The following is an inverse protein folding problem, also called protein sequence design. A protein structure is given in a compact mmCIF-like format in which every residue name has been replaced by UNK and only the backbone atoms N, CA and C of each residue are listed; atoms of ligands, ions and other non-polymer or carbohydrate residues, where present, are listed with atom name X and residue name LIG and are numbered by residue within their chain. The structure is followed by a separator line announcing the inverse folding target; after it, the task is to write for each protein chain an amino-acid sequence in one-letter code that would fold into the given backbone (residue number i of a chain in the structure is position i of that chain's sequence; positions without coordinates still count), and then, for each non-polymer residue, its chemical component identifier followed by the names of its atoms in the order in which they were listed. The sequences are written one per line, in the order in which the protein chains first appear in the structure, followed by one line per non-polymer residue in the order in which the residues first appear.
data_IF_138628788658
#
_entry.id   IF_138628788658
#
_cell.length_a   1.000
_cell.length_b   1.000
_cell.length_c   1.000
_cell.angle_alpha   90.00
_cell.angle_beta   90.00
_cell.angle_gamma   90.00
#
_symmetry.space_group_name_H-M   'P 1'
#
loop_
_entity.id
_entity.type
_entity.pdbx_description
1 polymer ?
#
# COMPACT_ATOMS: atom_id res chain seq x y z
N UNK A 1 14.51 100.38 61.15
CA UNK A 1 15.15 101.56 60.28
C UNK A 1 16.38 101.98 59.36
N UNK A 2 16.94 100.98 58.75
CA UNK A 2 18.19 100.97 57.89
C UNK A 2 17.78 101.56 56.75
N UNK A 3 18.37 103.12 57.15
CA UNK A 3 18.68 104.14 55.80
C UNK A 3 19.81 104.01 55.21
N UNK A 4 19.73 103.30 54.26
CA UNK A 4 21.13 103.06 53.02
C UNK A 4 21.46 104.80 52.82
N UNK A 5 22.58 105.21 52.49
CA UNK A 5 22.96 106.78 52.29
C UNK A 5 23.89 105.93 50.58
N UNK A 6 23.28 106.75 49.68
CA UNK A 6 24.28 106.61 48.27
C UNK A 6 25.13 107.64 48.38
N UNK A 7 26.23 108.18 48.26
CA UNK A 7 27.28 108.83 48.05
C UNK A 7 28.14 108.26 46.95
N UNK A 8 28.70 109.36 46.25
CA UNK A 8 29.41 109.17 45.06
C UNK A 8 30.62 108.41 45.22
N UNK A 9 31.35 107.90 44.40
CA UNK A 9 32.79 107.28 44.79
C UNK A 9 33.76 108.18 45.42
N UNK A 10 34.19 106.99 46.62
CA UNK A 10 35.32 108.38 47.44
C UNK A 10 35.23 108.98 48.22
N UNK A 11 33.53 109.36 48.54
CA UNK A 11 32.87 110.09 49.39
C UNK A 11 32.33 109.31 50.38
N UNK A 12 32.48 109.81 51.91
CA UNK A 12 32.23 109.15 53.06
C UNK A 12 31.18 110.05 53.95
N UNK A 13 30.07 109.70 54.61
CA UNK A 13 29.37 110.29 55.81
C UNK A 13 30.34 111.84 56.28
N UNK A 14 31.38 111.26 56.56
CA UNK A 14 32.28 112.53 57.41
C UNK A 14 32.78 113.57 56.82
N UNK A 15 33.00 113.09 55.63
CA UNK A 15 33.59 113.95 54.68
C UNK A 15 32.52 114.83 53.76
N UNK A 16 31.76 114.36 53.77
CA UNK A 16 30.31 115.10 53.10
C UNK A 16 29.70 116.27 53.80
N UNK A 17 29.84 117.38 53.39
CA UNK A 17 29.05 118.79 54.58
C UNK A 17 27.66 118.52 54.12
N UNK A 18 27.12 119.12 55.51
CA UNK A 18 25.43 118.81 55.63
C UNK A 18 24.77 118.79 54.81
N UNK A 19 24.74 120.29 54.22
CA UNK A 19 24.48 121.07 53.06
C UNK A 19 24.29 119.99 51.64
N UNK A 20 25.92 119.20 51.12
CA UNK A 20 25.13 118.18 50.23
C UNK A 20 24.72 116.73 50.69
N UNK A 21 24.28 116.51 51.88
CA UNK A 21 23.61 115.47 52.24
C UNK A 21 22.17 115.41 51.68
N UNK A 22 21.54 116.78 51.30
CA UNK A 22 20.01 116.72 50.98
C UNK A 22 19.63 116.37 49.59
N UNK A 23 20.41 116.08 48.88
CA UNK A 23 21.15 115.12 47.54
C UNK A 23 20.82 113.93 47.47
N UNK A 24 20.88 113.21 48.80
CA UNK A 24 20.94 111.61 48.97
C UNK A 24 19.48 111.54 49.30
N UNK A 25 19.40 110.61 47.89
CA UNK A 25 18.13 109.72 48.08
C UNK A 25 17.63 109.19 49.02
N UNK A 26 17.00 109.05 50.12
CA UNK A 26 16.33 108.27 51.42
C UNK A 26 15.53 107.71 51.14
N UNK A 27 15.81 106.15 50.70
CA UNK A 27 14.89 105.46 50.51
C UNK A 27 15.10 103.77 51.59
N UNK A 28 14.21 103.82 51.80
CA UNK A 28 13.87 102.48 53.14
C UNK A 28 14.15 101.00 51.99
N UNK A 29 14.62 100.22 52.54
CA UNK A 29 14.48 99.03 51.75
C UNK A 29 13.15 98.46 51.45
N UNK A 30 12.20 98.89 51.93
CA UNK A 30 10.75 98.24 51.88
C UNK A 30 10.65 99.27 50.02
N UNK A 31 10.53 100.66 49.97
CA UNK A 31 10.70 100.97 49.16
C UNK A 31 11.36 100.86 48.38
N UNK A 32 12.42 100.54 48.82
CA UNK A 32 13.91 99.84 47.70
C UNK A 32 13.42 98.57 46.94
N UNK A 33 12.74 97.66 47.61
CA UNK A 33 11.86 96.20 47.16
C UNK A 33 10.68 96.64 46.15
N UNK A 34 9.77 97.85 46.43
CA UNK A 34 8.87 97.86 45.76
C UNK A 34 9.41 98.51 44.47
N UNK A 35 10.37 99.29 44.08
CA UNK A 35 10.85 99.88 42.83
C UNK A 35 11.29 98.34 42.30
N UNK A 36 12.33 97.88 43.34
CA UNK A 36 12.93 97.13 42.18
C UNK A 36 11.97 95.92 41.38
N UNK A 37 10.85 95.15 42.70
CA UNK A 37 9.94 94.86 41.57
C UNK A 37 9.25 94.69 41.04
N UNK A 38 8.82 96.59 40.76
CA UNK A 38 8.32 96.97 39.71
C UNK A 38 9.17 96.89 38.58
N UNK A 39 10.20 96.90 38.50
CA UNK A 39 11.50 96.89 37.64
C UNK A 39 11.53 95.72 36.81
N UNK A 40 11.75 94.58 37.73
CA UNK A 40 11.93 93.14 37.54
C UNK A 40 10.25 92.28 37.36
N UNK A 41 9.01 93.33 37.28
CA UNK A 41 7.62 92.53 36.76
C UNK A 41 7.43 91.69 36.08
N UNK A 42 8.47 92.28 34.67
CA UNK A 42 8.08 91.23 33.88
C UNK A 42 8.82 89.85 33.49
N UNK A 43 10.13 90.57 34.18
CA UNK A 43 10.83 89.55 34.30
C UNK A 43 10.64 88.47 35.22
N UNK A 44 10.07 88.35 36.33
CA UNK A 44 8.86 87.77 37.59
C UNK A 44 7.77 87.34 36.79
N UNK A 45 6.97 87.63 35.55
CA UNK A 45 5.76 86.98 35.27
C UNK A 45 6.74 86.19 34.22
N UNK A 46 7.64 86.55 33.45
CA UNK A 46 7.92 85.25 32.09
C UNK A 46 8.79 84.08 32.88
N UNK A 47 9.22 84.48 34.01
CA UNK A 47 10.11 82.81 34.87
C UNK A 47 8.94 82.67 35.65
N UNK A 48 7.77 83.06 35.56
CA UNK A 48 6.56 82.06 36.52
C UNK A 48 5.77 81.01 34.79
N UNK A 49 5.69 82.15 34.06
CA UNK A 49 5.06 81.34 32.70
C UNK A 49 6.60 80.29 31.97
N UNK A 50 7.91 80.77 32.42
CA UNK A 50 8.70 79.53 31.90
C UNK A 50 8.24 78.30 33.22
N UNK A 51 8.32 78.62 34.22
CA UNK A 51 8.10 77.57 35.17
C UNK A 51 6.75 76.48 34.70
N UNK A 52 5.58 77.05 34.30
CA UNK A 52 4.16 76.60 34.15
C UNK A 52 4.50 75.85 32.58
N UNK A 53 5.56 76.49 31.77
CA UNK A 53 5.90 75.60 30.18
C UNK A 53 6.37 74.57 30.74
N UNK A 54 7.70 74.63 31.55
CA UNK A 54 8.06 73.23 31.80
C UNK A 54 7.87 72.52 32.45
N UNK A 55 6.71 72.87 33.47
CA UNK A 55 6.04 72.20 33.92
C UNK A 55 5.32 71.27 33.48
N UNK A 56 4.28 71.38 32.28
CA UNK A 56 3.65 71.08 31.67
C UNK A 56 4.03 70.20 30.10
N UNK A 57 5.46 70.38 30.22
CA UNK A 57 6.07 69.72 28.90
C UNK A 57 6.64 68.39 29.67
N UNK A 58 7.22 68.83 31.02
CA UNK A 58 7.34 67.59 31.72
C UNK A 58 6.14 66.55 31.88
N UNK A 59 5.06 66.95 32.35
CA UNK A 59 4.00 65.96 32.09
C UNK A 59 3.38 65.38 31.28
N UNK A 60 3.57 66.39 29.85
CA UNK A 60 3.66 65.47 28.58
C UNK A 60 4.55 64.98 28.09
N UNK A 61 5.68 64.40 28.47
CA UNK A 61 6.70 63.73 28.44
C UNK A 61 6.57 62.77 29.65
N UNK A 62 6.42 62.82 30.45
CA UNK A 62 5.87 61.82 31.51
C UNK A 62 4.79 61.14 31.09
N UNK A 63 3.66 61.25 30.47
CA UNK A 63 2.58 61.29 29.94
C UNK A 63 2.99 60.03 28.36
N UNK A 64 3.17 60.52 27.82
CA UNK A 64 4.20 60.22 26.75
C UNK A 64 5.37 59.02 26.50
N UNK A 65 5.57 59.41 27.82
CA UNK A 65 6.69 57.73 28.29
C UNK A 65 6.19 56.50 28.58
N UNK A 66 5.04 56.87 29.56
CA UNK A 66 3.80 56.06 30.00
C UNK A 66 3.11 55.41 28.68
N UNK A 67 2.46 56.27 27.76
CA UNK A 67 1.87 55.54 26.74
C UNK A 67 2.69 54.61 26.20
N UNK A 68 4.12 55.00 25.31
CA UNK A 68 5.17 54.04 24.65
C UNK A 68 4.97 52.41 25.36
N UNK A 69 4.71 52.55 26.65
CA UNK A 69 4.99 51.04 27.36
C UNK A 69 3.41 50.36 27.29
N UNK A 70 2.42 51.16 26.47
CA UNK A 70 1.34 50.78 26.38
C UNK A 70 1.01 49.32 25.73
N UNK A 71 0.46 48.29 25.77
CA UNK A 71 0.61 47.14 24.88
C UNK A 71 -0.65 47.47 24.34
N UNK A 72 -1.86 48.44 24.51
CA UNK A 72 -2.98 48.26 23.62
C UNK A 72 -2.96 49.68 23.23
N UNK A 73 -2.13 50.77 23.36
CA UNK A 73 -1.73 51.69 22.28
C UNK A 73 -2.04 51.38 20.93
N UNK A 74 -2.62 51.87 19.88
CA UNK A 74 -3.01 51.65 18.47
C UNK A 74 -1.54 51.29 17.73
N UNK A 75 -0.30 52.00 17.76
CA UNK A 75 0.76 51.89 17.44
C UNK A 75 1.76 50.67 17.60
N UNK A 76 1.22 50.21 19.41
CA UNK A 76 2.44 48.59 19.63
C UNK A 76 1.18 47.57 18.94
N UNK A 77 -0.15 47.53 18.81
CA UNK A 77 -0.90 46.80 18.34
C UNK A 77 -0.73 46.76 16.79
N UNK A 78 -0.46 47.97 16.03
CA UNK A 78 0.44 47.87 14.49
C UNK A 78 1.32 47.02 14.37
N UNK A 79 2.52 47.79 15.34
CA UNK A 79 4.00 47.10 15.44
C UNK A 79 3.80 45.27 15.89
N UNK A 80 3.00 45.05 16.92
CA UNK A 80 2.91 43.70 16.80
C UNK A 80 2.34 43.21 16.09
N UNK A 81 1.04 43.22 15.23
CA UNK A 81 0.48 42.44 13.67
C UNK A 81 1.85 42.64 12.99
N UNK A 82 2.23 43.80 12.82
CA UNK A 82 3.75 43.67 11.58
C UNK A 82 4.93 42.58 12.01
N UNK A 83 5.46 42.59 13.26
CA UNK A 83 6.04 41.72 13.92
C UNK A 83 5.53 40.01 13.51
N UNK A 84 4.20 40.04 13.70
CA UNK A 84 3.61 38.63 13.60
C UNK A 84 3.50 38.29 12.23
N UNK A 85 3.21 39.48 11.00
CA UNK A 85 3.45 38.79 9.91
C UNK A 85 4.81 38.63 9.43
N UNK A 86 5.81 39.24 9.70
CA UNK A 86 7.15 39.08 9.21
C UNK A 86 7.35 37.59 10.12
N UNK A 87 7.03 37.33 11.05
CA UNK A 87 7.53 35.59 11.73
C UNK A 87 6.29 35.22 10.82
N UNK A 88 5.87 34.92 10.68
CA UNK A 88 4.98 34.26 9.51
C UNK A 88 5.52 33.69 8.01
N UNK A 89 5.73 35.15 7.41
CA UNK A 89 6.88 35.30 6.17
C UNK A 89 8.12 34.43 6.31
N UNK A 90 8.51 34.80 7.78
CA UNK A 90 10.12 33.64 7.60
C UNK A 90 9.75 32.01 7.60
N UNK A 91 8.65 32.00 8.84
CA UNK A 91 8.31 30.47 8.99
C UNK A 91 7.80 29.88 7.36
N UNK A 92 7.51 30.70 6.69
CA UNK A 92 6.65 30.24 4.98
C UNK A 92 7.56 30.19 4.37
N UNK A 93 9.14 30.90 4.54
CA UNK A 93 10.26 30.95 3.51
C UNK A 93 10.84 29.23 4.53
N UNK A 94 11.03 29.28 5.29
CA UNK A 94 11.48 28.31 5.81
C UNK A 94 11.16 27.10 5.55
N UNK A 95 9.89 26.80 5.72
CA UNK A 95 8.50 25.69 5.03
C UNK A 95 8.99 25.10 3.59
N UNK A 96 8.84 26.71 2.91
CA UNK A 96 9.32 26.34 1.10
C UNK A 96 10.78 25.83 1.59
N UNK A 97 11.61 26.11 1.82
CA UNK A 97 12.72 25.83 1.49
C UNK A 97 13.14 24.25 2.26
N UNK A 98 12.80 24.19 3.29
CA UNK A 98 12.61 22.24 3.69
C UNK A 98 12.05 21.27 2.58
N UNK A 99 10.73 21.80 1.88
CA UNK A 99 10.29 21.34 1.08
C UNK A 99 11.23 21.05 0.08
N UNK A 100 11.46 21.93 -0.54
CA UNK A 100 12.75 21.87 -1.05
C UNK A 100 13.52 20.93 -1.63
N UNK A 101 14.31 20.82 -0.11
CA UNK A 101 15.48 20.28 0.11
C UNK A 101 14.82 18.30 -0.06
N UNK A 102 13.77 18.60 0.64
CA UNK A 102 12.73 17.12 0.76
C UNK A 102 12.60 16.53 -0.56
N UNK A 103 12.17 17.52 -1.27
CA UNK A 103 11.56 17.19 -2.59
C UNK A 103 13.21 16.70 -3.53
N UNK A 104 14.43 17.13 -3.36
CA UNK A 104 15.93 17.27 -3.99
C UNK A 104 16.31 16.09 -3.75
N UNK A 105 16.30 15.28 -2.13
CA UNK A 105 16.69 14.07 -1.45
C UNK A 105 15.82 12.84 -2.16
N UNK A 106 14.76 13.17 -2.34
CA UNK A 106 13.85 12.06 -3.42
C UNK A 106 14.06 12.17 -4.58
N UNK A 107 14.24 13.15 -5.32
CA UNK A 107 14.98 13.51 -6.84
C UNK A 107 16.35 12.27 -6.93
N UNK A 108 17.22 12.81 -5.95
CA UNK A 108 18.43 12.35 -5.82
C UNK A 108 18.24 10.45 -5.82
N UNK A 109 17.59 10.14 -4.49
CA UNK A 109 16.92 8.85 -4.22
C UNK A 109 16.39 7.98 -5.63
N UNK A 110 15.82 8.60 -6.67
CA UNK A 110 14.87 8.14 -7.62
C UNK A 110 16.18 8.17 -8.64
N UNK A 111 17.06 9.15 -8.95
CA UNK A 111 18.22 9.31 -9.68
C UNK A 111 19.33 8.06 -9.65
N UNK A 112 19.59 7.64 -8.03
CA UNK A 112 20.92 6.55 -8.16
C UNK A 112 19.79 5.19 -8.27
N UNK A 113 18.38 5.32 -7.62
CA UNK A 113 17.99 3.96 -8.20
C UNK A 113 17.48 3.27 -9.68
N UNK A 114 17.74 5.09 -10.53
CA UNK A 114 17.61 4.03 -11.92
C UNK A 114 19.03 3.98 -12.33
N UNK A 115 20.00 4.70 -12.01
CA UNK A 115 21.08 4.31 -12.28
C UNK A 115 22.29 3.60 -11.77
N UNK A 116 21.60 2.95 -10.77
CA UNK A 116 21.82 1.26 -10.38
C UNK A 116 21.14 0.07 -11.27
N UNK A 117 19.95 0.37 -11.76
CA UNK A 117 19.47 -0.22 -12.47
C UNK A 117 19.72 -0.97 -13.76
N UNK A 118 19.95 0.59 -14.12
CA UNK A 118 20.73 0.57 -15.85
C UNK A 118 22.34 0.22 -15.83
N UNK A 119 22.62 0.86 -14.53
CA UNK A 119 24.70 -0.45 -14.07
C UNK A 119 24.03 -1.82 -14.16
N UNK A 120 23.13 -2.28 -13.48
CA UNK A 120 23.10 -3.42 -13.88
C UNK A 120 22.44 -4.88 -14.43
N UNK A 121 21.44 -3.80 -15.13
CA UNK A 121 21.21 -3.91 -16.58
C UNK A 121 22.46 -4.53 -17.68
N UNK A 122 23.38 -3.43 -17.43
CA UNK A 122 24.47 -3.31 -18.86
C UNK A 122 25.31 -4.88 -17.87
N UNK A 123 25.49 -4.53 -16.74
CA UNK A 123 26.28 -5.95 -16.21
C UNK A 123 25.67 -7.08 -16.77
N UNK A 124 24.55 -7.38 -16.31
CA UNK A 124 23.65 -8.67 -17.00
C UNK A 124 24.45 -8.51 -18.59
N UNK A 125 24.27 -8.16 -19.34
CA UNK A 125 24.12 -7.54 -20.73
C UNK A 125 25.62 -8.16 -21.46
N UNK A 126 26.70 -7.66 -20.40
CA UNK A 126 28.24 -7.62 -21.14
C UNK A 126 28.56 -8.93 -20.65
N UNK A 127 29.85 -9.00 -21.34
CA UNK A 127 30.78 -9.55 -21.22
C UNK A 127 30.44 -10.90 -20.53
N UNK A 128 31.03 -11.55 -19.28
CA UNK A 128 31.30 -12.67 -18.56
C UNK A 128 29.58 -12.99 -18.14
N UNK A 129 28.85 -12.23 -17.21
CA UNK A 129 27.83 -12.27 -16.54
C UNK A 129 26.80 -13.13 -17.64
N UNK A 130 26.35 -12.38 -19.19
CA UNK A 130 25.82 -12.79 -19.79
C UNK A 130 26.29 -14.45 -20.39
N UNK A 131 27.70 -14.83 -20.18
CA UNK A 131 28.01 -16.02 -20.48
C UNK A 131 27.43 -16.82 -19.44
N UNK A 132 27.24 -16.56 -18.26
CA UNK A 132 26.95 -17.37 -16.84
C UNK A 132 25.87 -17.33 -16.96
N UNK A 133 24.49 -16.16 -17.41
CA UNK A 133 23.48 -16.57 -17.89
C UNK A 133 23.08 -17.54 -18.33
N UNK A 134 23.47 -17.27 -19.49
CA UNK A 134 23.15 -18.63 -21.07
C UNK A 134 23.64 -19.78 -19.98
N UNK A 135 24.93 -20.02 -19.96
CA UNK A 135 25.34 -21.58 -19.03
C UNK A 135 24.04 -21.82 -17.83
N UNK A 136 23.83 -21.04 -16.99
CA UNK A 136 22.68 -21.03 -16.17
C UNK A 136 21.26 -22.11 -17.20
N UNK A 137 20.75 -20.91 -18.21
CA UNK A 137 20.01 -21.27 -19.03
C UNK A 137 19.67 -22.78 -19.64
N UNK A 138 21.03 -22.76 -19.79
CA UNK A 138 21.42 -23.92 -20.36
C UNK A 138 21.32 -25.21 -19.23
N UNK A 139 22.07 -25.24 -18.78
CA UNK A 139 21.89 -26.03 -17.82
C UNK A 139 20.74 -26.48 -17.01
N UNK A 140 19.78 -25.74 -17.10
CA UNK A 140 18.32 -25.53 -16.54
C UNK A 140 17.62 -26.63 -17.78
N UNK A 141 17.40 -26.32 -19.24
CA UNK A 141 17.31 -26.87 -19.84
C UNK A 141 17.32 -28.27 -20.40
N UNK A 142 19.04 -28.97 -20.09
CA UNK A 142 19.65 -30.11 -19.67
C UNK A 142 18.70 -30.79 -18.62
N UNK A 143 18.69 -30.11 -17.55
CA UNK A 143 17.84 -30.27 -16.14
C UNK A 143 16.58 -31.58 -17.05
N UNK A 144 15.67 -29.92 -17.51
CA UNK A 144 14.32 -30.54 -17.43
C UNK A 144 14.52 -31.57 -18.71
N UNK A 145 15.01 -31.32 -19.65
CA UNK A 145 15.12 -32.67 -20.70
C UNK A 145 15.87 -34.26 -19.96
N UNK A 146 15.98 -34.39 -19.17
CA UNK A 146 16.67 -35.45 -18.64
C UNK A 146 15.35 -36.08 -17.97
N UNK A 147 14.45 -34.78 -17.01
CA UNK A 147 13.22 -35.07 -16.37
C UNK A 147 12.17 -35.62 -17.86
N UNK A 148 12.36 -34.99 -19.12
CA UNK A 148 11.84 -35.32 -19.54
C UNK A 148 11.44 -36.65 -20.34
N UNK A 149 12.95 -37.18 -20.74
CA UNK A 149 13.35 -38.62 -20.70
C UNK A 149 12.92 -39.76 -19.74
N UNK A 150 13.13 -39.34 -18.62
CA UNK A 150 12.39 -39.84 -17.36
C UNK A 150 11.24 -40.49 -17.48
N UNK A 151 10.06 -39.72 -17.70
CA UNK A 151 8.98 -39.55 -17.96
C UNK A 151 8.64 -40.14 -19.09
N UNK A 152 9.37 -39.94 -20.43
CA UNK A 152 9.08 -40.72 -21.77
C UNK A 152 8.98 -41.76 -21.29
N UNK A 153 10.36 -42.38 -20.35
CA UNK A 153 10.55 -44.09 -20.09
C UNK A 153 9.71 -44.57 -19.32
N UNK A 154 8.97 -43.74 -18.56
CA UNK A 154 8.10 -44.64 -17.32
C UNK A 154 6.97 -44.59 -18.34
N UNK A 155 6.46 -43.88 -18.91
CA UNK A 155 5.41 -43.91 -20.14
C UNK A 155 5.36 -45.43 -21.11
N UNK A 156 6.75 -45.47 -21.40
CA UNK A 156 7.02 -46.56 -22.37
C UNK A 156 6.95 -47.84 -21.10
N UNK A 157 7.06 -47.75 -20.44
CA UNK A 157 6.99 -49.14 -19.77
C UNK A 157 6.00 -49.79 -19.11
N UNK A 158 4.93 -48.24 -18.64
CA UNK A 158 3.22 -48.34 -18.00
C UNK A 158 2.49 -49.11 -19.78
N UNK A 159 3.15 -48.74 -21.02
CA UNK A 159 2.39 -49.19 -22.07
C UNK A 159 2.53 -50.24 -22.27
N UNK A 160 3.69 -50.97 -22.27
CA UNK A 160 4.69 -52.28 -22.32
C UNK A 160 3.53 -53.03 -21.87
N UNK A 161 3.84 -52.58 -19.66
CA UNK A 161 2.37 -53.44 -18.98
C UNK A 161 1.16 -53.79 -19.52
N UNK A 162 0.34 -52.63 -20.04
CA UNK A 162 -0.74 -52.69 -20.31
C UNK A 162 -1.24 -53.44 -21.61
N UNK A 163 -0.34 -53.35 -22.51
CA UNK A 163 0.00 -54.64 -23.66
C UNK A 163 0.09 -55.74 -23.38
N UNK A 164 0.98 -55.91 -22.41
CA UNK A 164 1.17 -57.64 -21.50
C UNK A 164 -0.52 -57.31 -20.93
N UNK A 165 -1.10 -57.10 -19.84
CA UNK A 165 -2.26 -57.56 -20.01
C UNK A 165 -3.34 -57.37 -20.86
N UNK A 166 -3.20 -56.64 -21.68
CA UNK A 166 -4.22 -56.87 -22.40
C UNK A 166 -4.17 -58.19 -23.55
N UNK A 167 -2.80 -58.68 -24.03
CA UNK A 167 -2.47 -59.59 -24.58
C UNK A 167 -2.55 -61.10 -24.20
N UNK A 168 -2.66 -61.04 -22.47
CA UNK A 168 -2.99 -62.12 -21.33
C UNK A 168 -4.52 -62.14 -21.45
N UNK A 169 -5.55 -61.30 -21.57
CA UNK A 169 -6.99 -61.25 -21.35
C UNK A 169 -7.35 -61.78 -21.97
N UNK A 170 -6.72 -61.46 -23.95
CA UNK A 170 -7.14 -62.32 -24.98
C UNK A 170 -7.06 -63.32 -25.05
N UNK A 171 -5.49 -63.79 -24.63
CA UNK A 171 -5.35 -65.25 -24.40
C UNK A 171 -6.04 -66.16 -23.62
N UNK A 172 -6.43 -65.12 -22.68
CA UNK A 172 -7.89 -65.64 -21.21
C UNK A 172 -8.90 -65.84 -21.99
N UNK A 173 -9.51 -64.80 -23.10
CA UNK A 173 -10.98 -65.15 -23.67
C UNK A 173 -10.65 -66.18 -24.91
N UNK A 174 -9.85 -65.94 -25.74
CA UNK A 174 -9.58 -67.54 -26.60
C UNK A 174 -9.91 -68.49 -25.88
N UNK A 175 -9.05 -68.91 -24.64
CA UNK A 175 -9.18 -70.09 -24.07
C UNK A 175 -10.53 -70.69 -23.73
N UNK A 176 -11.26 -69.61 -22.94
CA UNK A 176 -12.57 -69.21 -22.64
C UNK A 176 -13.57 -69.75 -23.76
N UNK A 177 -13.40 -69.14 -24.75
CA UNK A 177 -14.35 -69.62 -26.24
C UNK A 177 -13.64 -70.97 -26.57
N UNK A 178 -13.02 -71.44 -26.59
CA UNK A 178 -12.63 -72.92 -27.11
C UNK A 178 -13.47 -73.93 -26.19
N UNK A 179 -13.24 -73.42 -24.58
CA UNK A 179 -13.91 -74.63 -23.97
C UNK A 179 -15.11 -74.18 -23.91
N UNK A 180 -15.94 -72.91 -24.24
CA UNK A 180 -17.65 -72.92 -24.75
C UNK A 180 -17.52 -73.59 -25.94
N UNK A 181 -17.17 -73.73 -26.84
CA UNK A 181 -17.26 -74.32 -28.57
C UNK A 181 -16.92 -76.40 -27.70
N UNK A 182 -16.17 -76.53 -27.41
CA UNK A 182 -15.99 -77.76 -26.89
C UNK A 182 -17.13 -78.08 -26.38
N UNK A 183 -17.35 -77.34 -24.90
CA UNK A 183 -18.89 -77.92 -23.58
C UNK A 183 -20.00 -77.66 -25.02
N UNK A 184 -20.07 -76.64 -26.12
CA UNK A 184 -21.23 -76.75 -26.98
C UNK A 184 -21.53 -78.12 -27.62
N UNK A 185 -20.09 -78.66 -28.21
CA UNK A 185 -20.66 -79.98 -29.65
C UNK A 185 -20.37 -80.98 -28.38
N UNK A 186 -19.77 -81.39 -27.60
CA UNK A 186 -20.18 -81.97 -26.38
C UNK A 186 -21.78 -82.18 -26.10
N UNK A 187 -22.64 -81.21 -25.65
CA UNK A 187 -23.97 -81.07 -25.30
C UNK A 187 -25.05 -81.87 -26.82
N UNK A 188 -24.21 -81.05 -27.87
CA UNK A 188 -24.96 -81.52 -29.31
C UNK A 188 -24.62 -82.98 -29.38
N UNK A 189 -23.47 -83.16 -29.32
CA UNK A 189 -23.23 -84.75 -29.41
C UNK A 189 -24.20 -85.40 -28.30
N UNK A 190 -24.09 -85.25 -27.02
CA UNK A 190 -24.68 -85.84 -26.48
C UNK A 190 -26.57 -86.28 -26.39
N UNK A 191 -26.93 -84.89 -27.28
CA UNK A 191 -28.37 -84.76 -27.89
C UNK A 191 -28.31 -85.72 -28.87
N UNK A 192 -27.13 -85.41 -29.69
CA UNK A 192 -27.78 -86.86 -31.11
C UNK A 192 -27.52 -88.28 -30.85
N UNK A 193 -27.09 -88.31 -29.89
CA UNK A 193 -26.58 -89.57 -29.43
C UNK A 193 -28.29 -90.21 -28.60
N UNK A 194 -28.63 -88.73 -27.42
CA UNK A 194 -30.12 -89.89 -27.68
C UNK A 194 -30.96 -89.71 -28.49
N UNK A 195 -30.89 -89.02 -29.23
CA UNK A 195 -31.90 -88.38 -30.37
C UNK A 195 -31.52 -89.95 -31.35
N UNK A 196 -30.74 -90.41 -31.19
CA UNK A 196 -30.27 -91.75 -32.19
C UNK A 196 -30.56 -92.84 -31.56
N UNK A 197 -30.41 -93.08 -29.81
CA UNK A 197 -31.31 -93.84 -29.31
C UNK A 197 -32.80 -94.46 -29.41
N UNK A 198 -33.33 -93.20 -29.27
CA UNK A 198 -34.70 -93.04 -29.46
C UNK A 198 -35.29 -93.63 -31.24
N UNK A 199 -34.37 -93.38 -32.02
CA UNK A 199 -34.81 -93.63 -33.45
C UNK A 199 -34.40 -95.17 -33.29
N UNK A 200 -33.11 -96.11 -33.04
CA UNK A 200 -33.03 -97.24 -32.83
C UNK A 200 -34.35 -98.12 -32.03
N UNK A 201 -34.86 -97.46 -30.99
CA UNK A 201 -36.18 -97.93 -30.44
C UNK A 201 -37.45 -97.77 -31.01
N UNK A 202 -37.64 -97.29 -31.79
CA UNK A 202 -38.59 -96.81 -33.19
C UNK A 202 -38.20 -98.04 -34.23
N UNK A 203 -37.15 -97.98 -34.57
CA UNK A 203 -36.79 -98.97 -35.60
C UNK A 203 -37.21 -100.34 -34.92
N UNK A 204 -36.41 -100.58 -34.00
CA UNK A 204 -36.62 -102.04 -33.34
C UNK A 204 -38.00 -102.35 -32.64
N UNK A 205 -38.93 -101.25 -32.56
CA UNK A 205 -40.61 -101.05 -32.35
C UNK A 205 -41.22 -101.73 -33.89
N UNK A 206 -40.73 -100.89 -34.95
CA UNK A 206 -41.64 -101.14 -35.99
C UNK A 206 -41.10 -102.16 -36.88
N UNK A 207 -39.97 -103.21 -36.50
CA UNK A 207 -39.46 -104.43 -36.75
C UNK A 207 -39.99 -105.47 -36.27
N UNK A 208 -39.80 -104.94 -34.71
CA UNK A 208 -41.19 -106.18 -34.27
C UNK A 208 -42.40 -105.69 -34.88
N UNK A 209 -43.48 -104.90 -35.05
CA UNK A 209 -44.72 -104.38 -35.15
C UNK A 209 -44.80 -105.25 -37.08
N UNK A 210 -43.83 -105.01 -37.38
CA UNK A 210 -43.64 -105.27 -39.40
C UNK A 210 -43.53 -106.93 -38.66
N UNK A 211 -42.95 -107.65 -38.25
CA UNK A 211 -42.85 -109.09 -38.19
C UNK A 211 -43.93 -110.08 -37.26
N UNK A 212 -44.79 -109.28 -36.58
CA UNK A 212 -45.87 -109.34 -36.11
C UNK A 212 -47.30 -109.30 -36.96
N UNK A 213 -47.35 -108.36 -37.68
CA UNK A 213 -48.38 -108.26 -39.02
C UNK A 213 -47.72 -109.49 -40.29
N UNK A 214 -46.09 -109.45 -40.61
CA UNK A 214 -45.98 -110.89 -41.52
C UNK A 214 -46.72 -112.37 -40.88
N UNK A 215 -46.24 -112.14 -39.43
CA UNK A 215 -46.83 -113.37 -39.00
C UNK A 215 -48.14 -113.74 -38.78
N UNK A 216 -48.98 -112.13 -39.21
CA UNK A 216 -50.40 -112.59 -39.29
C UNK A 216 -50.88 -112.41 -40.41
N UNK A 217 -50.12 -111.88 -41.61
CA UNK A 217 -50.31 -112.44 -42.88
C UNK A 217 -49.96 -113.73 -43.35
N UNK A 218 -49.18 -114.33 -42.30
CA UNK A 218 -48.02 -115.78 -42.74
C UNK A 218 -49.81 -116.46 -42.17
N UNK A 219 -50.55 -116.64 -41.28
CA UNK A 219 -51.72 -117.06 -40.74
C UNK A 219 -52.91 -117.31 -41.45
N UNK A 220 -53.19 -115.81 -41.90
CA UNK A 220 -54.44 -115.60 -42.82
C UNK A 220 -54.02 -116.49 -44.30
N UNK A 221 -53.18 -116.99 -44.76
CA UNK A 221 -52.40 -117.57 -45.84
C UNK A 221 -52.56 -118.76 -45.66
N UNK A 222 -51.90 -119.31 -44.42
CA UNK A 222 -52.51 -120.65 -43.83
C UNK A 222 -53.81 -121.05 -43.60
N UNK A 223 -54.31 -119.94 -42.75
CA UNK A 223 -55.81 -120.67 -42.64
C UNK A 223 -56.76 -120.32 -44.17
N UNK A 224 -56.33 -119.44 -45.29
CA UNK A 224 -56.60 -119.80 -46.67
C UNK A 224 -56.07 -120.92 -47.37
N UNK A 225 -55.13 -121.20 -46.94
CA UNK A 225 -54.83 -122.99 -47.55
C UNK A 225 -55.09 -124.16 -46.88
N UNK A 226 -55.69 -123.71 -45.62
CA UNK A 226 -56.60 -124.76 -45.01
C UNK A 226 -57.89 -124.94 -45.14
N UNK A 227 -58.74 -123.62 -45.77
CA UNK A 227 -59.87 -124.00 -46.33
C UNK A 227 -59.72 -124.25 -47.46
N UNK A 228 -58.46 -123.64 -48.66
CA UNK A 228 -58.84 -124.76 -49.55
C UNK A 228 -58.70 -125.94 -50.02
N UNK A 229 -57.82 -126.98 -48.66
CA UNK A 229 -57.93 -128.10 -48.24
C UNK A 229 -58.80 -129.02 -47.92
N UNK A 230 -60.25 -128.48 -47.24
CA UNK A 230 -61.80 -128.83 -46.67
C UNK A 230 -62.36 -129.21 -47.49
N UNK A 231 -62.12 -128.50 -48.70
CA UNK A 231 -63.32 -129.25 -49.73
C UNK A 231 -62.49 -130.04 -51.14
N UNK A 232 -63.14 -130.85 -50.86
CA UNK A 232 -62.79 -132.23 -51.51
C UNK A 232 -63.04 -133.17 -50.55
#
# INVERSE_FOLDING_TARGET
MESRWYLFPGQTLENTKISDRSHALHITQTEWNKITGHLDRKKLIQEAIDREEAHKRYLDEGSKSMIKNWENSLENMRKRKEEERLRIIEQRKGDRMARFYELRKEQERIRNEYVEKVRHDIYIETGNARQLTGAYVEAVAMYEREKQTELKNKIKQHNAEEEARWAMKVKEGAEQEVKEKEAKSNKEREKDLEFSKKLLEQIEENAKSKAEEQKEKNRISEARTAEAKGRN
#
